data_IF_103723177512
#
_entry.id   IF_103723177512
#
_cell.length_a   1.000
_cell.length_b   1.000
_cell.length_c   1.000
_cell.angle_alpha   90.00
_cell.angle_beta   90.00
_cell.angle_gamma   90.00
#
_symmetry.space_group_name_H-M   'P 1'
#
loop_
_entity.id
_entity.type
_entity.pdbx_description
1 polymer ?
#
# COMPACT_ATOMS: atom_id res chain seq x y z
N UNK A 1 -12.61 -4.93 0.41
CA UNK A 1 -12.65 -3.98 1.61
C UNK A 1 -11.11 -3.87 2.41
N UNK A 2 -10.35 -3.17 2.89
CA UNK A 2 -8.83 -3.16 3.28
C UNK A 2 -9.06 -3.96 4.66
N UNK A 3 -10.40 -4.36 5.29
CA UNK A 3 -10.18 -4.93 6.70
C UNK A 3 -10.22 -6.58 6.72
N UNK A 4 -10.16 -7.18 4.98
CA UNK A 4 -9.79 -8.84 5.17
C UNK A 4 -8.54 -9.08 5.60
N UNK A 5 -7.08 -7.93 5.62
CA UNK A 5 -6.13 -8.04 6.48
C UNK A 5 -6.02 -7.14 7.54
N UNK A 6 -6.91 -6.48 7.83
CA UNK A 6 -6.86 -5.27 8.75
C UNK A 6 -5.91 -4.18 8.89
N UNK A 7 -6.50 -3.92 7.47
CA UNK A 7 -5.53 -2.36 7.36
C UNK A 7 -6.79 -0.99 7.36
N UNK A 8 -6.26 -0.17 7.87
CA UNK A 8 -7.24 1.02 7.56
C UNK A 8 -6.87 2.21 6.57
N UNK A 9 -7.77 2.70 6.24
CA UNK A 9 -7.29 3.59 4.65
C UNK A 9 -6.83 5.20 6.11
N UNK A 10 -5.89 5.96 5.60
CA UNK A 10 -5.24 6.71 6.18
C UNK A 10 -5.74 7.88 5.53
N UNK A 11 -5.49 8.32 4.33
CA UNK A 11 -6.06 8.89 3.44
C UNK A 11 -5.68 8.80 1.94
N UNK A 12 -6.57 9.77 1.12
CA UNK A 12 -6.36 9.74 -0.47
C UNK A 12 -4.65 10.48 -1.01
N UNK A 13 -3.86 10.31 -2.33
CA UNK A 13 -2.69 10.79 -2.66
C UNK A 13 -3.28 10.76 -4.03
N UNK A 14 -3.57 11.78 -4.47
CA UNK A 14 -3.74 11.94 -6.18
C UNK A 14 -5.19 11.04 -6.26
N UNK A 15 -4.63 10.04 -7.59
CA UNK A 15 -5.43 9.01 -7.64
C UNK A 15 -5.27 7.58 -6.99
N UNK A 16 -3.97 7.59 -5.92
CA UNK A 16 -4.26 7.01 -4.76
C UNK A 16 -4.65 7.02 -3.45
N UNK A 17 -4.50 5.33 -2.85
CA UNK A 17 -4.37 5.37 -1.04
C UNK A 17 -3.40 5.25 -0.24
N UNK A 18 -3.47 5.87 0.78
CA UNK A 18 -2.55 5.34 1.90
C UNK A 18 -2.85 4.67 2.73
N UNK A 19 -3.06 3.33 2.72
CA UNK A 19 -3.15 2.00 4.06
C UNK A 19 -2.16 2.40 4.76
N UNK A 20 -2.68 1.95 6.08
CA UNK A 20 -1.35 1.20 7.25
C UNK A 20 -1.77 -0.13 7.60
N UNK A 21 -0.94 -1.09 8.28
CA UNK A 21 -1.10 -2.43 8.31
C UNK A 21 -0.40 -2.69 9.76
N UNK A 22 -0.71 -3.05 11.26
CA UNK A 22 0.10 -3.76 11.95
C UNK A 22 0.89 -4.79 11.51
N UNK A 23 1.01 -5.60 10.11
CA UNK A 23 1.83 -6.23 9.87
C UNK A 23 2.55 -6.94 8.36
N UNK A 24 3.44 -6.33 8.14
CA UNK A 24 4.26 -6.55 6.69
C UNK A 24 3.61 -7.05 5.65
N UNK A 25 3.34 -8.73 6.27
CA UNK A 25 2.84 -9.58 5.87
C UNK A 25 1.39 -9.66 4.92
N UNK A 26 0.84 -9.03 6.11
CA UNK A 26 -1.16 -9.27 5.79
C UNK A 26 -1.28 -7.76 4.85
N UNK A 27 0.42 -6.59 4.97
CA UNK A 27 -0.15 -5.57 3.76
C UNK A 27 0.50 -6.16 2.28
N UNK A 28 1.42 -7.54 2.16
CA UNK A 28 1.55 -8.03 1.07
C UNK A 28 0.57 -8.88 0.54
N UNK A 29 -0.20 -9.69 1.49
CA UNK A 29 -1.84 -10.13 1.11
C UNK A 29 -2.57 -9.23 0.74
N UNK A 30 -3.05 -8.42 1.36
CA UNK A 30 -3.77 -7.46 0.64
C UNK A 30 -3.45 -7.11 -0.88
N UNK A 31 -1.59 -6.40 -0.81
CA UNK A 31 -1.36 -6.18 -1.99
C UNK A 31 -1.42 -6.59 -3.28
N UNK A 32 -1.46 -8.57 -2.56
CA UNK A 32 -1.71 -9.44 -4.07
C UNK A 32 -3.25 -9.55 -4.40
N UNK A 33 -3.95 -9.67 -3.39
CA UNK A 33 -5.43 -9.98 -3.60
C UNK A 33 -5.98 -8.46 -4.30
N UNK A 34 -5.39 -7.21 -4.26
CA UNK A 34 -5.76 -6.09 -4.78
C UNK A 34 -5.23 -6.10 -6.40
N UNK A 35 -4.00 -6.46 -6.45
CA UNK A 35 -3.72 -6.46 -7.69
C UNK A 35 -4.67 -7.66 -8.53
N UNK A 36 -4.97 -8.68 -8.30
CA UNK A 36 -5.97 -9.65 -8.98
C UNK A 36 -7.16 -8.81 -9.15
N UNK A 37 -7.82 -8.63 -7.49
CA UNK A 37 -9.26 -7.42 -8.35
C UNK A 37 -8.95 -6.87 -9.45
N UNK A 38 -8.27 -6.16 -9.41
CA UNK A 38 -8.21 -5.01 -10.98
C UNK A 38 -7.58 -5.79 -11.86
N UNK A 39 -6.96 -7.05 -12.11
CA UNK A 39 -6.51 -7.32 -12.83
C UNK A 39 -7.47 -8.51 -13.97
N UNK A 40 -8.53 -8.74 -12.70
CA UNK A 40 -9.92 -9.28 -13.19
C UNK A 40 -11.12 -8.35 -13.57
N UNK A 41 -10.68 -7.08 -13.72
CA UNK A 41 -11.55 -6.13 -13.87
C UNK A 41 -12.20 -5.77 -15.11
N UNK A 42 -13.02 -6.40 -16.11
CA UNK A 42 -13.47 -6.18 -17.20
C UNK A 42 -13.54 -4.59 -17.54
N UNK A 43 -13.14 -3.75 -18.75
CA UNK A 43 -13.35 -2.71 -19.09
C UNK A 43 -12.82 -1.88 -19.73
N UNK A 44 -12.65 -1.01 -21.02
CA UNK A 44 -11.89 -0.21 -21.00
C UNK A 44 -11.72 1.21 -21.41
N UNK A 45 -10.46 2.18 -20.05
CA UNK A 45 -9.39 1.37 -20.67
C UNK A 45 -9.18 0.65 -19.23
N UNK A 46 -8.39 -0.50 -19.65
CA UNK A 46 -7.59 -1.50 -18.52
C UNK A 46 -6.81 -0.95 -17.22
N UNK A 47 -7.76 -0.44 -16.13
CA UNK A 47 -6.80 -0.23 -14.95
C UNK A 47 -6.01 -0.67 -14.38
N UNK A 48 -4.89 -0.13 -13.73
CA UNK A 48 -3.14 -0.92 -13.85
C UNK A 48 -3.43 -0.38 -12.14
N UNK A 49 -3.06 -0.63 -10.93
CA UNK A 49 -2.67 -0.17 -9.65
C UNK A 49 -1.25 -0.05 -9.87
N UNK A 50 -0.35 0.61 -8.96
CA UNK A 50 1.02 0.98 -8.42
C UNK A 50 0.66 0.40 -7.38
N UNK A 51 1.47 -0.53 -6.89
CA UNK A 51 1.77 -0.51 -5.27
C UNK A 51 3.00 -0.94 -4.52
N UNK A 52 3.14 0.27 -3.21
CA UNK A 52 4.39 -0.03 -2.62
C UNK A 52 3.99 -0.25 -1.07
N UNK A 53 5.06 -0.96 -0.72
CA UNK A 53 4.93 -1.63 0.78
C UNK A 53 6.07 -1.53 1.21
N UNK A 54 6.23 -0.67 2.38
CA UNK A 54 7.34 -0.35 3.58
C UNK A 54 7.11 -0.25 4.83
N UNK A 55 8.08 -0.94 5.80
CA UNK A 55 7.47 -0.40 6.90
C UNK A 55 9.00 -0.29 7.76
N UNK A 56 8.34 0.39 9.09
CA UNK A 56 9.04 0.93 10.01
C UNK A 56 8.00 1.75 11.31
N UNK A 57 8.56 2.59 11.99
CA UNK A 57 8.17 3.54 13.58
C UNK A 57 7.14 4.38 12.34
N UNK A 58 6.33 4.41 13.57
CA UNK A 58 4.79 5.53 12.89
C UNK A 58 4.47 5.94 14.17
N UNK A 59 3.77 7.36 14.33
CA UNK A 59 2.82 7.87 15.66
C UNK A 59 2.09 8.13 14.84
N UNK A 60 0.74 7.67 15.64
CA UNK A 60 -0.66 8.46 14.79
C UNK A 60 -1.10 9.62 16.06
N UNK A 61 -1.30 10.89 15.31
CA UNK A 61 -0.92 11.85 15.70
C UNK A 61 -2.94 12.37 14.58
N UNK A 62 -3.67 12.53 15.73
CA UNK A 62 -5.28 12.96 15.31
C UNK A 62 -5.71 11.77 14.14
N UNK A 63 -5.75 12.77 13.03
CA UNK A 63 -6.40 11.32 11.81
C UNK A 63 -5.55 10.71 11.29
N UNK A 64 -4.36 11.36 11.72
CA UNK A 64 -2.96 10.88 10.54
C UNK A 64 -1.86 10.11 11.04
N UNK A 65 -0.77 9.84 10.78
CA UNK A 65 0.61 9.55 11.00
C UNK A 65 1.38 10.38 10.40
N UNK A 66 2.52 9.91 11.57
CA UNK A 66 3.91 10.58 11.46
C UNK A 66 4.96 10.08 11.74
N UNK A 67 6.11 10.08 10.56
CA UNK A 67 7.10 9.20 10.84
C UNK A 67 7.94 8.95 9.41
N UNK A 68 9.22 8.20 9.57
CA UNK A 68 10.18 8.31 7.93
C UNK A 68 9.58 7.48 7.06
N UNK A 69 8.69 6.55 8.00
CA UNK A 69 8.16 5.09 6.90
C UNK A 69 6.78 5.81 5.82
N UNK A 70 6.48 6.91 6.65
CA UNK A 70 5.03 7.56 6.13
C UNK A 70 5.46 8.36 5.10
N UNK A 71 6.52 9.20 5.58
CA UNK A 71 7.45 10.03 4.04
C UNK A 71 7.47 9.28 3.24
N UNK A 72 8.54 8.32 3.59
CA UNK A 72 9.15 7.26 2.05
C UNK A 72 7.79 6.26 1.08
N UNK A 73 7.09 6.34 1.87
CA UNK A 73 5.47 5.85 1.71
C UNK A 73 5.30 6.30 0.09
N UNK A 74 4.73 8.02 0.58
CA UNK A 74 4.37 8.74 0.25
C UNK A 74 5.50 9.21 -0.75
N UNK A 75 6.37 9.23 -0.91
CA UNK A 75 7.75 9.40 -2.06
C UNK A 75 7.83 8.67 -3.38
N UNK A 76 7.82 7.17 -2.53
CA UNK A 76 8.13 5.87 -3.40
C UNK A 76 7.16 5.21 -4.48
N UNK A 77 5.56 5.53 -3.71
CA UNK A 77 4.95 5.08 -4.61
C UNK A 77 5.15 5.46 -5.86
N UNK A 78 5.11 6.36 -6.04
CA UNK A 78 4.99 7.07 -7.79
C UNK A 78 5.98 6.49 -8.62
N UNK A 79 7.66 5.38 -7.93
CA UNK A 79 8.45 4.91 -8.30
C UNK A 79 8.27 3.18 -8.94
N UNK A 80 6.87 2.94 -8.16
CA UNK A 80 6.68 1.10 -8.75
C UNK A 80 5.70 1.35 -10.51
N UNK A 81 6.32 0.79 -11.25
CA UNK A 81 5.58 0.18 -12.60
C UNK A 81 4.79 -0.33 -12.34
N UNK A 82 3.49 0.54 -13.93
CA UNK A 82 1.92 -0.20 -13.74
C UNK A 82 1.95 -1.70 -13.66
N UNK A 83 1.03 -2.15 -13.02
CA UNK A 83 0.85 -3.66 -12.50
C UNK A 83 1.57 -4.21 -11.60
N UNK A 84 2.49 -3.50 -11.15
CA UNK A 84 3.86 -3.91 -9.80
C UNK A 84 3.40 -3.23 -8.35
N UNK A 85 3.85 -4.81 -7.50
CA UNK A 85 4.07 -4.42 -6.18
C UNK A 85 5.53 -4.31 -6.21
N UNK A 86 5.91 -3.09 -5.54
CA UNK A 86 7.28 -3.12 -4.98
C UNK A 86 7.67 -2.92 -3.09
N UNK A 87 8.04 -3.68 -3.13
CA UNK A 87 8.09 -3.90 -1.18
C UNK A 87 9.80 -3.62 -0.71
N UNK A 88 9.80 -2.76 -0.14
CA UNK A 88 11.35 -2.26 0.79
C UNK A 88 12.30 -3.60 1.38
N UNK A 89 13.25 -3.39 1.43
CA UNK A 89 13.49 -4.77 2.37
C UNK A 89 13.15 -4.99 3.75
N UNK A 90 13.19 -3.85 4.72
CA UNK A 90 12.49 -3.99 5.65
C UNK A 90 11.13 -4.83 5.72
N UNK A 91 10.18 -4.03 4.43
CA UNK A 91 9.12 -5.00 4.93
C UNK A 91 9.20 -6.57 4.51
N UNK A 92 10.25 -6.65 3.61
CA UNK A 92 10.33 -8.03 3.30
C UNK A 92 10.88 -9.03 4.07
N UNK A 93 11.92 -8.19 5.14
CA UNK A 93 12.45 -8.80 5.91
C UNK A 93 11.57 -9.37 7.32
N UNK A 94 10.52 -8.41 7.26
CA UNK A 94 9.13 -8.83 8.22
C UNK A 94 7.60 -9.11 7.86
N UNK A 95 7.53 -9.41 6.69
CA UNK A 95 6.57 -10.44 5.77
C UNK A 95 6.43 -12.00 6.09
#
# INVERSE_FOLDING_TARGET
>A
MLNKFGGRLVKTVGDGTMSIFTSAGRAVKEAGDRQRVVDDMDGEPKLTLRIWLNTGDIVEEGEGFLGTAVNKAARIASVADPGEIRVSDAARSMA
#
